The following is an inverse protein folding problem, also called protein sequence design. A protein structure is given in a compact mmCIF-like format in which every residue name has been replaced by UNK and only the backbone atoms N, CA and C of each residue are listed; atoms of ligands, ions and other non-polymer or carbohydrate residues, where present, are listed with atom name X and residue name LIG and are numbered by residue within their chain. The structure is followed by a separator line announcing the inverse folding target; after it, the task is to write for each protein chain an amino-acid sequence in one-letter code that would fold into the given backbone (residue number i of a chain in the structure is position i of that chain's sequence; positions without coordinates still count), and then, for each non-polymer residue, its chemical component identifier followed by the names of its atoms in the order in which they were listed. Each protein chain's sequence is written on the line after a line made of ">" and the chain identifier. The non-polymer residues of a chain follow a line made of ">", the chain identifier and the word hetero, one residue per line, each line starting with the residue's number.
data_IF_220163146013
#
_entry.id   IF_220163146013
#
_cell.length_a   1.000
_cell.length_b   1.000
_cell.length_c   1.000
_cell.angle_alpha   90.00
_cell.angle_beta   90.00
_cell.angle_gamma   90.00
#
_symmetry.space_group_name_H-M   'P 1'
#
loop_
_entity.id
_entity.type
_entity.pdbx_description
1 polymer ?
#
# COMPACT_ATOMS: atom_id res chain seq x y z
N UNK A 1 49.12 -27.22 4.32
CA UNK A 1 47.75 -27.31 3.87
C UNK A 1 46.66 -26.75 4.86
N UNK A 2 46.68 -26.33 6.12
CA UNK A 2 45.49 -26.26 7.26
C UNK A 2 44.73 -25.00 6.73
N UNK A 3 45.57 -23.48 5.86
CA UNK A 3 44.99 -22.12 5.79
C UNK A 3 43.53 -21.92 4.76
N UNK A 4 43.46 -22.80 4.09
CA UNK A 4 42.53 -23.24 3.10
C UNK A 4 41.44 -23.69 3.26
N UNK A 5 41.45 -24.80 4.81
CA UNK A 5 40.05 -25.07 5.34
C UNK A 5 39.36 -24.25 5.70
N UNK A 6 39.93 -23.14 6.86
CA UNK A 6 39.14 -22.53 7.58
C UNK A 6 38.41 -21.26 6.72
N UNK A 7 39.15 -20.73 5.87
CA UNK A 7 38.00 -19.85 5.33
C UNK A 7 36.96 -20.42 4.73
N UNK A 8 36.48 -21.56 4.19
CA UNK A 8 35.65 -22.27 3.26
C UNK A 8 34.30 -21.92 4.51
N UNK A 9 35.03 -22.25 5.75
CA UNK A 9 33.32 -22.63 6.68
C UNK A 9 33.00 -21.22 7.17
N UNK A 10 34.31 -20.03 7.40
CA UNK A 10 33.42 -19.01 7.70
C UNK A 10 32.67 -18.02 6.44
N UNK A 11 33.06 -18.60 5.47
CA UNK A 11 32.28 -18.11 4.00
C UNK A 11 31.15 -18.97 4.17
N UNK A 12 30.55 -20.01 4.58
CA UNK A 12 29.64 -21.03 4.79
C UNK A 12 28.37 -20.05 5.79
N UNK A 13 29.11 -20.21 6.68
CA UNK A 13 28.30 -19.62 7.96
C UNK A 13 28.02 -18.51 7.72
N UNK A 14 28.64 -17.23 7.12
CA UNK A 14 27.89 -16.07 6.73
C UNK A 14 26.81 -16.15 5.79
N UNK A 15 26.97 -16.27 4.97
CA UNK A 15 25.95 -16.77 4.18
C UNK A 15 24.47 -17.37 4.33
N UNK A 16 24.46 -18.50 5.64
CA UNK A 16 23.33 -18.54 6.72
C UNK A 16 23.26 -18.14 6.85
N UNK A 17 23.94 -16.54 8.18
CA UNK A 17 23.17 -15.80 8.69
C UNK A 17 22.85 -14.81 7.54
N UNK A 18 23.28 -14.64 6.58
CA UNK A 18 22.14 -13.52 5.54
C UNK A 18 20.89 -13.82 5.39
N UNK A 19 20.97 -15.62 4.98
CA UNK A 19 19.94 -16.04 5.15
C UNK A 19 18.70 -15.92 5.61
N UNK A 20 19.15 -16.14 6.66
CA UNK A 20 18.21 -15.95 7.86
C UNK A 20 18.02 -14.25 8.59
N UNK A 21 18.72 -13.67 8.17
CA UNK A 21 18.44 -11.60 8.27
C UNK A 21 17.47 -11.72 7.11
N UNK A 22 17.67 -11.72 6.30
CA UNK A 22 16.94 -12.37 4.75
C UNK A 22 15.44 -12.69 5.23
N UNK A 23 15.34 -13.77 5.34
CA UNK A 23 13.84 -14.58 5.67
C UNK A 23 13.28 -14.12 7.04
N UNK A 24 13.68 -13.05 8.38
CA UNK A 24 13.16 -12.56 9.40
C UNK A 24 12.71 -11.12 8.28
N UNK A 25 13.44 -10.69 7.51
CA UNK A 25 13.15 -9.35 6.84
C UNK A 25 11.75 -9.36 6.34
N UNK A 26 12.06 -10.66 5.36
CA UNK A 26 10.65 -11.19 4.65
C UNK A 26 9.43 -11.04 5.16
N UNK A 27 9.58 -11.78 6.68
CA UNK A 27 8.12 -12.01 8.19
C UNK A 27 7.98 -10.56 8.02
N UNK A 28 8.75 -9.46 8.74
CA UNK A 28 8.51 -8.15 8.90
C UNK A 28 7.96 -7.32 8.12
N UNK A 29 8.13 -7.61 6.58
CA UNK A 29 7.46 -6.90 5.06
C UNK A 29 6.16 -7.16 4.95
N UNK A 30 5.58 -5.73 5.57
CA UNK A 30 4.01 -5.79 5.27
C UNK A 30 3.55 -6.65 3.67
N UNK A 31 3.19 -7.55 3.88
CA UNK A 31 2.56 -8.31 2.51
C UNK A 31 2.09 -7.37 1.36
N UNK A 32 1.42 -6.52 1.77
CA UNK A 32 1.38 -5.34 0.81
C UNK A 32 1.89 -4.04 1.05
N UNK A 33 2.92 -4.08 -0.09
CA UNK A 33 3.48 -2.54 0.23
C UNK A 33 2.21 -1.30 0.61
N UNK A 34 2.60 -0.40 0.93
CA UNK A 34 1.70 0.58 1.10
C UNK A 34 1.72 1.56 0.26
N UNK A 35 2.71 1.30 -1.16
CA UNK A 35 2.16 1.98 -2.32
C UNK A 35 1.08 1.33 -3.13
N UNK A 36 1.44 -0.03 -3.06
CA UNK A 36 0.38 -0.52 -3.60
C UNK A 36 -1.05 -0.68 -3.63
N UNK A 37 -1.52 -0.44 -2.37
CA UNK A 37 -2.38 -0.21 -1.24
C UNK A 37 -3.24 1.19 -1.82
N UNK A 38 -1.92 2.04 -1.70
CA UNK A 38 -2.35 3.86 -2.14
C UNK A 38 -3.16 3.61 -3.76
N UNK A 39 -2.17 2.90 -4.13
CA UNK A 39 -2.58 2.86 -5.67
C UNK A 39 -4.14 2.12 -5.77
N UNK A 40 -4.40 1.21 -5.36
CA UNK A 40 -5.84 0.32 -5.63
C UNK A 40 -6.54 0.99 -5.22
N UNK A 41 -6.62 2.33 -3.60
CA UNK A 41 -7.43 2.86 -3.25
C UNK A 41 -8.05 4.22 -3.80
N UNK A 42 -6.71 4.56 -4.79
CA UNK A 42 -7.09 5.71 -5.31
C UNK A 42 -8.04 4.89 -6.58
N UNK A 43 -7.52 4.18 -7.38
CA UNK A 43 -8.08 4.22 -8.69
C UNK A 43 -9.71 3.27 -7.78
N UNK A 44 -10.03 2.40 -7.27
CA UNK A 44 -11.21 2.36 -6.33
C UNK A 44 -12.03 3.67 -6.31
N UNK A 45 -11.42 5.05 -5.78
CA UNK A 45 -12.05 5.76 -5.60
C UNK A 45 -12.45 6.65 -6.49
N UNK A 46 -11.98 6.56 -7.82
CA UNK A 46 -12.12 7.35 -9.12
C UNK A 46 -13.33 6.33 -9.67
N UNK A 47 -13.20 4.73 -9.81
CA UNK A 47 -14.34 4.31 -10.12
C UNK A 47 -15.61 4.14 -9.66
N UNK A 48 -15.41 4.37 -8.26
CA UNK A 48 -16.68 4.86 -7.62
C UNK A 48 -17.16 5.92 -7.99
N UNK A 49 -16.63 7.16 -7.61
CA UNK A 49 -17.09 8.02 -8.18
C UNK A 49 -17.75 8.44 -9.69
N UNK A 50 -16.88 7.63 -10.68
CA UNK A 50 -17.65 7.51 -12.30
C UNK A 50 -18.93 6.46 -11.96
N UNK A 51 -18.73 5.73 -11.41
CA UNK A 51 -20.21 4.77 -11.53
C UNK A 51 -21.52 5.57 -10.56
N UNK A 52 -21.04 6.05 -9.37
CA UNK A 52 -22.11 7.00 -9.01
C UNK A 52 -22.23 8.43 -9.44
N UNK A 53 -21.47 9.22 -10.31
CA UNK A 53 -22.08 9.91 -11.25
C UNK A 53 -22.41 9.65 -12.80
N UNK A 54 -22.81 8.20 -12.98
CA UNK A 54 -23.23 7.41 -14.11
C UNK A 54 -24.67 7.24 -13.96
N UNK A 55 -24.75 7.08 -12.74
CA UNK A 55 -26.03 6.47 -11.63
C UNK A 55 -26.95 7.91 -11.93
N UNK A 56 -26.32 8.78 -11.09
CA UNK A 56 -26.89 9.94 -10.66
C UNK A 56 -27.72 11.07 -11.51
N UNK A 57 -26.68 11.39 -12.84
CA UNK A 57 -26.98 12.22 -13.80
C UNK A 57 -28.12 11.90 -14.59
N UNK A 58 -28.26 10.54 -15.04
CA UNK A 58 -29.65 10.32 -15.56
C UNK A 58 -31.27 10.72 -14.48
N UNK A 59 -30.62 10.32 -13.05
CA UNK A 59 -31.86 10.58 -12.29
C UNK A 59 -31.93 11.98 -11.68
N UNK A 60 -31.34 12.77 -11.75
CA UNK A 60 -31.09 13.72 -11.32
C UNK A 60 -30.67 15.25 -11.90
N UNK A 61 -30.07 14.79 -12.89
CA UNK A 61 -29.38 15.82 -13.57
C UNK A 61 -27.56 16.03 -13.56
N UNK A 62 -26.80 16.47 -14.75
CA UNK A 62 -25.64 16.52 -14.60
C UNK A 62 -24.81 17.62 -13.30
N UNK A 63 -25.69 18.28 -12.51
CA UNK A 63 -25.19 19.05 -11.29
C UNK A 63 -24.97 18.52 -10.23
N UNK A 64 -26.21 17.43 -9.98
CA UNK A 64 -26.26 16.45 -9.31
C UNK A 64 -25.19 15.43 -9.07
N UNK A 65 -25.11 14.64 -10.40
CA UNK A 65 -23.88 14.12 -10.72
C UNK A 65 -22.50 14.12 -10.41
N UNK A 66 -22.51 15.20 -10.55
CA UNK A 66 -20.88 16.06 -10.49
C UNK A 66 -20.75 16.08 -8.95
N UNK A 67 -21.45 16.50 -8.52
CA UNK A 67 -21.61 16.89 -6.93
C UNK A 67 -21.47 15.87 -5.82
N UNK A 68 -22.49 14.60 -6.43
CA UNK A 68 -22.64 12.71 -5.94
C UNK A 68 -21.43 12.65 -6.03
N UNK A 69 -20.68 12.32 -7.57
CA UNK A 69 -19.38 11.75 -7.76
C UNK A 69 -18.08 12.40 -7.08
N UNK A 70 -18.45 13.93 -7.07
CA UNK A 70 -17.17 14.04 -5.92
C UNK A 70 -17.16 14.34 -4.54
N UNK A 71 -18.24 14.13 -3.96
CA UNK A 71 -18.73 13.64 -2.99
C UNK A 71 -17.98 12.68 -2.46
N UNK A 72 -18.09 11.65 -3.45
CA UNK A 72 -17.92 9.84 -2.81
C UNK A 72 -16.52 9.99 -3.29
N UNK A 73 -15.43 10.57 -4.53
CA UNK A 73 -14.23 10.31 -4.42
C UNK A 73 -13.70 11.58 -2.81
N UNK A 74 -14.22 12.23 -2.72
CA UNK A 74 -13.38 13.21 -1.67
C UNK A 74 -13.87 12.55 0.09
N UNK A 75 -14.73 11.72 -0.14
CA UNK A 75 -14.82 10.66 0.86
C UNK A 75 -14.23 9.81 1.34
N UNK A 76 -13.70 9.22 0.29
CA UNK A 76 -12.68 8.25 0.27
C UNK A 76 -11.53 8.80 0.28
N UNK A 77 -10.76 9.69 -0.06
CA UNK A 77 -9.74 10.64 0.10
C UNK A 77 -9.42 10.68 1.47
N UNK A 78 -10.70 11.14 2.55
CA UNK A 78 -10.69 11.94 3.74
C UNK A 78 -10.45 10.39 4.88
N UNK A 79 -11.09 9.63 3.95
CA UNK A 79 -10.58 8.51 4.74
C UNK A 79 -9.32 7.50 4.81
N UNK A 80 -8.60 7.98 3.61
CA UNK A 80 -7.21 7.19 3.43
C UNK A 80 -6.28 8.39 4.07
N UNK A 81 -6.98 9.89 4.02
CA UNK A 81 -5.88 10.62 4.83
C UNK A 81 -5.86 10.62 6.36
N UNK A 82 -7.47 10.07 6.72
CA UNK A 82 -7.42 9.72 8.57
C UNK A 82 -6.32 8.76 8.56
N UNK A 83 -6.11 7.62 7.95
CA UNK A 83 -5.12 6.70 7.93
C UNK A 83 -3.78 7.01 8.29
N UNK A 84 -3.37 8.09 7.40
CA UNK A 84 -2.16 8.32 7.16
C UNK A 84 -1.75 9.71 8.56
N UNK A 85 -3.04 10.29 9.03
CA UNK A 85 -2.64 11.29 9.87
C UNK A 85 -2.71 11.03 11.21
N UNK A 86 -3.44 9.84 11.58
CA UNK A 86 -2.90 9.48 12.81
C UNK A 86 -1.68 8.82 12.88
N UNK A 87 -0.79 8.05 12.03
CA UNK A 87 0.67 7.83 11.73
C UNK A 87 1.69 9.18 12.51
N UNK A 88 0.80 10.53 12.30
CA UNK A 88 1.79 11.78 12.35
C UNK A 88 1.24 12.58 13.37
N UNK A 89 -0.22 11.75 14.37
CA UNK A 89 -0.47 12.51 15.65
C UNK A 89 0.51 11.94 16.59
N UNK A 90 0.17 10.24 16.57
CA UNK A 90 1.03 9.49 17.49
C UNK A 90 2.24 9.21 17.66
N UNK A 91 3.07 9.89 17.08
CA UNK A 91 4.46 10.14 17.23
C UNK A 91 5.12 11.51 17.31
#
# INVERSE_FOLDING_TARGET
>A
MEYIMSSRKKKKTIKQQEQNLNSQKALNEPWIPMRKGLMIIAITSVVMAVLTAAQVIPQRGWLEGILWGLLFGALIWVIFWGFYFFRRIFH
#
